data_IF_054332559640
#
_entry.id   IF_054332559640
#
_cell.length_a   1.000
_cell.length_b   1.000
_cell.length_c   1.000
_cell.angle_alpha   90.00
_cell.angle_beta   90.00
_cell.angle_gamma   90.00
#
_symmetry.space_group_name_H-M   'P 1'
#
loop_
_entity.id
_entity.type
_entity.pdbx_description
1 polymer ?
#
# COMPACT_ATOMS: atom_id res chain seq x y z
N UNK A 1 -1.76 -16.73 -11.46
CA UNK A 1 -1.11 -15.54 -12.07
C UNK A 1 0.31 -15.92 -12.23
N UNK A 2 0.87 -16.08 -13.54
CA UNK A 2 2.20 -16.56 -13.56
C UNK A 2 3.47 -15.31 -12.95
N UNK A 3 4.71 -15.69 -13.50
CA UNK A 3 5.58 -14.70 -12.38
C UNK A 3 5.99 -13.62 -13.99
N UNK A 4 5.56 -14.05 -15.28
CA UNK A 4 5.70 -12.85 -16.53
C UNK A 4 4.50 -11.52 -15.87
N UNK A 5 3.46 -12.11 -15.89
CA UNK A 5 2.32 -11.20 -15.24
C UNK A 5 2.67 -10.50 -13.85
N UNK A 6 2.95 -10.82 -13.14
CA UNK A 6 2.91 -10.43 -12.25
C UNK A 6 4.33 -9.53 -12.12
N UNK A 7 5.43 -9.76 -13.32
CA UNK A 7 6.12 -8.45 -13.39
C UNK A 7 6.14 -6.89 -13.99
N UNK A 8 5.14 -7.92 -15.23
CA UNK A 8 4.89 -6.48 -15.97
C UNK A 8 3.54 -5.70 -14.29
N UNK A 9 2.83 -6.23 -13.73
CA UNK A 9 1.86 -5.39 -13.04
C UNK A 9 2.93 -4.36 -12.31
N UNK A 10 3.84 -5.50 -11.37
CA UNK A 10 4.70 -4.64 -10.65
C UNK A 10 5.51 -3.49 -10.73
N UNK A 11 5.97 -3.64 -12.65
CA UNK A 11 6.94 -2.76 -13.20
C UNK A 11 5.99 -1.50 -13.87
N UNK A 12 4.89 -1.63 -14.16
CA UNK A 12 3.91 -0.55 -14.66
C UNK A 12 3.08 0.13 -13.50
N UNK A 13 3.39 -0.15 -12.48
CA UNK A 13 3.13 0.46 -11.23
C UNK A 13 4.14 1.33 -10.13
N UNK A 14 5.38 1.02 -10.56
CA UNK A 14 6.86 1.33 -10.49
C UNK A 14 7.34 2.59 -11.58
N UNK A 15 6.47 2.30 -12.68
CA UNK A 15 7.00 3.19 -13.53
C UNK A 15 5.74 4.15 -13.88
N UNK A 16 4.79 4.25 -13.45
CA UNK A 16 3.70 5.49 -13.56
C UNK A 16 3.03 4.91 -12.44
N UNK A 17 3.36 5.43 -11.22
CA UNK A 17 2.46 4.82 -10.39
C UNK A 17 1.11 5.88 -9.96
N UNK A 18 0.14 5.36 -9.65
CA UNK A 18 -1.08 6.22 -8.80
C UNK A 18 -1.06 7.21 -8.22
N UNK A 19 -1.40 8.31 -8.14
CA UNK A 19 -1.73 9.60 -7.17
C UNK A 19 -0.30 9.75 -6.45
N UNK A 20 0.47 10.12 -7.65
CA UNK A 20 2.44 10.49 -7.04
C UNK A 20 2.07 11.91 -6.86
N UNK A 21 2.35 12.55 -6.09
CA UNK A 21 2.44 13.43 -5.60
C UNK A 21 1.65 14.06 -4.24
N UNK A 22 2.22 15.09 -2.98
CA UNK A 22 1.43 15.46 -2.55
C UNK A 22 0.57 16.21 -2.85
N UNK A 23 -0.73 16.78 -2.27
CA UNK A 23 -1.73 18.08 -2.44
C UNK A 23 -1.23 19.10 -1.08
N UNK A 24 -1.03 18.77 0.35
CA UNK A 24 -0.93 19.53 0.91
C UNK A 24 -2.07 20.12 1.22
N UNK A 25 -3.37 19.48 1.58
CA UNK A 25 -4.45 20.21 1.58
C UNK A 25 -5.07 19.69 2.54
N UNK A 26 -5.97 20.83 3.40
CA UNK A 26 -6.82 20.50 4.63
C UNK A 26 -7.51 19.13 4.34
N UNK A 27 -7.68 18.50 5.23
CA UNK A 27 -8.76 17.22 5.36
C UNK A 27 -7.77 15.79 5.59
N UNK A 28 -6.38 16.24 4.58
CA UNK A 28 -5.30 15.01 4.24
C UNK A 28 -4.98 14.80 6.00
N UNK A 29 -4.38 13.82 6.08
CA UNK A 29 -3.97 13.07 7.40
C UNK A 29 -2.67 12.83 6.58
N UNK A 30 -1.47 12.87 7.27
CA UNK A 30 -0.12 12.74 6.37
C UNK A 30 0.65 12.11 7.11
N UNK A 31 1.63 11.09 6.67
CA UNK A 31 2.60 10.00 7.89
C UNK A 31 3.39 9.92 6.96
N UNK A 32 4.53 9.93 7.48
CA UNK A 32 6.03 9.33 6.72
C UNK A 32 6.23 7.61 7.22
N UNK A 33 6.88 6.89 6.35
CA UNK A 33 7.08 6.04 6.80
C UNK A 33 8.87 5.78 6.14
N UNK A 34 9.49 5.22 6.83
CA UNK A 34 10.68 4.92 6.02
C UNK A 34 11.49 3.34 6.51
N UNK A 35 12.49 2.79 5.66
CA UNK A 35 12.74 1.98 5.92
C UNK A 35 14.51 1.44 5.89
N UNK A 36 15.06 1.59 7.28
CA UNK A 36 16.48 1.94 7.39
C UNK A 36 17.37 1.16 6.19
N UNK A 37 16.77 0.10 6.26
CA UNK A 37 18.00 -1.29 5.46
C UNK A 37 17.62 -0.52 3.89
N UNK A 38 16.78 0.49 3.56
CA UNK A 38 16.71 0.58 2.22
C UNK A 38 16.75 1.90 1.61
N UNK A 39 16.46 2.33 0.42
CA UNK A 39 16.56 3.90 0.34
C UNK A 39 14.83 4.69 0.54
N UNK A 40 13.95 3.46 0.77
CA UNK A 40 12.47 4.03 1.15
C UNK A 40 12.12 4.96 2.12
N UNK A 41 11.76 5.85 1.96
CA UNK A 41 11.01 7.09 2.54
C UNK A 41 9.95 7.85 1.93
N UNK A 42 8.79 7.53 2.48
CA UNK A 42 7.76 7.64 1.24
C UNK A 42 6.34 8.73 2.89
N UNK A 43 6.13 9.40 1.96
CA UNK A 43 5.02 10.60 2.84
C UNK A 43 3.98 9.94 2.24
N UNK A 44 3.17 9.80 3.01
CA UNK A 44 1.19 9.10 2.52
C UNK A 44 0.82 10.14 3.48
N UNK A 45 -0.92 10.66 2.64
CA UNK A 45 -1.46 11.50 2.65
C UNK A 45 -2.72 10.80 2.27
N UNK A 46 -3.65 10.84 3.19
CA UNK A 46 -4.93 10.13 3.05
C UNK A 46 -5.95 11.28 3.58
N UNK A 47 -7.07 11.00 2.46
CA UNK A 47 -8.68 12.04 3.07
C UNK A 47 -9.85 11.24 3.04
N UNK A 48 -10.07 11.23 4.22
CA UNK A 48 -11.11 10.68 5.06
C UNK A 48 -12.73 11.32 5.06
N UNK A 49 -13.54 10.65 4.31
CA UNK A 49 -14.64 12.02 5.13
C UNK A 49 -16.01 10.32 4.86
N UNK A 50 -16.80 10.83 6.40
CA UNK A 50 -17.95 10.12 6.30
C UNK A 50 -17.42 8.30 6.30
N UNK A 51 -16.09 8.36 6.87
CA UNK A 51 -15.67 6.81 7.41
C UNK A 51 -15.08 5.74 5.96
N UNK A 52 -15.53 6.98 4.62
CA UNK A 52 -14.43 6.60 3.33
C UNK A 52 -13.51 7.50 3.15
N UNK A 53 -12.64 6.23 2.36
CA UNK A 53 -11.06 6.94 1.71
C UNK A 53 -11.87 7.73 0.48
N UNK A 54 -11.63 8.88 0.55
CA UNK A 54 -11.81 9.97 -0.86
C UNK A 54 -10.68 9.48 -1.55
N UNK A 55 -9.32 9.96 -1.06
CA UNK A 55 -8.05 9.95 -1.60
C UNK A 55 -7.17 9.84 -0.83
N UNK A 56 -6.28 9.16 -1.91
CA UNK A 56 -4.82 8.69 -1.29
C UNK A 56 -3.66 9.34 -2.57
N UNK A 57 -2.30 9.81 -1.70
CA UNK A 57 -1.52 10.53 -2.42
C UNK A 57 -0.23 10.07 -1.58
N UNK A 58 1.21 10.38 -2.59
CA UNK A 58 2.11 10.06 -1.74
C UNK A 58 3.27 10.33 -2.78
N UNK A 59 4.42 10.75 -2.17
CA UNK A 59 5.61 11.59 -2.50
C UNK A 59 6.84 10.24 -1.67
N UNK A 60 7.63 10.52 -2.35
CA UNK A 60 9.12 10.28 -1.39
C UNK A 60 10.18 9.25 -2.50
N UNK A 61 11.10 9.09 -2.07
CA UNK A 61 12.36 8.02 -2.84
C UNK A 61 12.13 6.67 -2.31
N UNK A 62 12.13 5.80 -3.21
CA UNK A 62 11.35 4.41 -2.68
C UNK A 62 11.63 3.46 -3.50
N UNK A 63 12.09 2.06 -3.20
CA UNK A 63 12.81 1.33 -4.52
C UNK A 63 11.48 0.74 -5.14
N UNK A 64 12.10 -0.29 -6.12
CA UNK A 64 10.48 -0.53 -6.91
C UNK A 64 9.61 -1.30 -6.45
N UNK A 65 9.85 -1.77 -5.17
CA UNK A 65 8.82 -3.04 -4.31
C UNK A 65 7.97 -2.16 -3.83
N UNK A 66 8.34 -1.06 -2.83
CA UNK A 66 8.03 0.00 -2.24
C UNK A 66 7.08 0.99 -2.97
N UNK A 67 7.36 1.34 -3.96
CA UNK A 67 6.65 2.63 -4.75
C UNK A 67 5.50 1.80 -5.51
N UNK A 68 6.21 0.46 -6.30
CA UNK A 68 4.86 -0.23 -6.68
C UNK A 68 3.42 -0.61 -6.22
N UNK A 69 4.00 -0.97 -5.00
CA UNK A 69 3.20 -1.70 -3.23
C UNK A 69 2.29 -0.50 -3.08
N UNK A 70 2.97 0.72 -2.86
CA UNK A 70 1.84 1.56 -2.87
C UNK A 70 1.64 2.16 -3.69
N UNK A 71 1.63 2.63 -4.94
CA UNK A 71 0.28 2.48 -5.54
C UNK A 71 -0.95 1.54 -6.15
N UNK A 72 -0.08 0.44 -6.09
CA UNK A 72 -1.16 -0.97 -5.81
C UNK A 72 -2.27 -0.45 -4.91
N UNK A 73 -1.63 -0.33 -3.42
CA UNK A 73 -2.79 -0.45 -2.23
C UNK A 73 -3.40 1.00 -2.54
N UNK A 74 -3.03 2.42 -2.95
CA UNK A 74 -4.02 3.32 -3.41
C UNK A 74 -4.80 2.96 -4.10
N UNK A 75 -5.19 1.87 -5.28
CA UNK A 75 -5.78 1.94 -6.44
C UNK A 75 -6.18 0.41 -5.53
N UNK A 76 -6.37 0.08 -4.15
CA UNK A 76 -7.17 -0.97 -3.67
C UNK A 76 -8.05 -0.34 -2.76
N UNK A 77 -7.38 0.75 -2.55
CA UNK A 77 -7.94 1.56 -1.10
C UNK A 77 -9.12 2.17 -1.26
N UNK A 78 -8.95 3.09 -2.16
CA UNK A 78 -9.65 4.38 -2.49
C UNK A 78 -11.40 4.00 -2.40
N UNK A 79 -12.45 4.61 -2.05
CA UNK A 79 -13.86 4.40 -2.12
C UNK A 79 -13.79 3.14 -1.21
N UNK A 80 -13.32 2.99 -0.66
CA UNK A 80 -13.72 1.77 0.82
C UNK A 80 -14.17 2.59 1.87
N UNK A 81 -14.88 1.65 2.65
CA UNK A 81 -14.66 2.47 4.28
C UNK A 81 -13.62 1.83 4.68
N UNK A 82 -13.57 2.65 6.18
CA UNK A 82 -12.29 2.15 6.37
C UNK A 82 -12.04 0.66 6.99
N UNK A 83 -13.37 0.19 7.85
CA UNK A 83 -13.37 -0.91 8.06
C UNK A 83 -12.88 -1.89 6.70
N UNK A 84 -13.29 -1.55 5.84
CA UNK A 84 -13.67 -2.90 4.01
C UNK A 84 -11.54 -2.82 3.99
N UNK A 85 -11.17 -0.99 3.77
CA UNK A 85 -9.99 -0.77 3.59
C UNK A 85 -8.51 -1.63 4.99
N UNK A 86 -9.11 -1.76 6.03
CA UNK A 86 -8.41 -2.25 7.16
C UNK A 86 -8.45 -4.11 7.00
N UNK A 87 -9.60 -4.33 6.60
CA UNK A 87 -9.93 -5.80 6.06
C UNK A 87 -8.89 -6.37 4.94
N UNK A 88 -8.62 -5.41 4.21
CA UNK A 88 -7.92 -5.71 2.72
C UNK A 88 -6.09 -5.57 3.28
N UNK A 89 -5.79 -4.85 4.00
CA UNK A 89 -4.64 -4.53 4.70
C UNK A 89 -4.63 -5.28 5.53
N UNK A 90 -5.40 -6.25 6.38
CA UNK A 90 -4.85 -7.44 6.96
C UNK A 90 -4.54 -8.79 6.69
N UNK A 91 -5.57 -8.83 5.14
CA UNK A 91 -5.24 -9.91 4.23
C UNK A 91 -3.99 -9.90 3.38
N UNK A 92 -3.81 -8.53 3.31
CA UNK A 92 -2.66 -8.24 2.78
C UNK A 92 -1.40 -8.76 3.65
N UNK A 93 -1.15 -8.06 5.04
CA UNK A 93 -0.12 -8.56 5.28
C UNK A 93 -0.21 -10.44 5.80
N UNK A 94 -1.49 -11.04 6.08
CA UNK A 94 -1.59 -12.40 6.25
C UNK A 94 -0.67 -13.30 4.68
N UNK A 95 -1.26 -12.38 3.80
CA UNK A 95 -0.03 -13.49 2.73
C UNK A 95 1.25 -12.91 2.91
N UNK A 96 2.00 -11.77 2.98
CA UNK A 96 2.97 -11.78 3.26
C UNK A 96 3.90 -12.56 4.18
N UNK A 97 3.22 -12.64 5.25
CA UNK A 97 3.50 -13.63 6.62
C UNK A 97 3.11 -15.17 5.94
N UNK A 98 2.64 -15.77 5.09
CA UNK A 98 2.40 -17.05 4.59
C UNK A 98 1.14 -17.53 5.70
N UNK A 99 0.18 -16.13 5.88
CA UNK A 99 -0.75 -17.23 6.73
C UNK A 99 -2.03 -17.37 5.66
N UNK A 100 -3.41 -17.58 5.68
CA UNK A 100 -4.14 -18.06 5.08
C UNK A 100 -5.17 -16.37 4.85
N UNK A 101 -5.29 -15.95 3.64
CA UNK A 101 -5.80 -15.19 3.52
C UNK A 101 -6.79 -15.22 2.07
N UNK A 102 -7.64 -14.06 1.80
CA UNK A 102 -8.69 -13.90 1.01
C UNK A 102 -8.00 -13.05 -0.40
N UNK A 103 -7.84 -13.91 -1.32
CA UNK A 103 -7.40 -13.57 -2.49
C UNK A 103 -8.46 -12.50 -3.08
N UNK A 104 -9.55 -12.48 -3.35
CA UNK A 104 -10.49 -12.15 -3.96
C UNK A 104 -10.58 -10.66 -3.83
N UNK A 105 -9.98 -9.72 -2.79
CA UNK A 105 -10.31 -8.71 -1.73
C UNK A 105 -8.73 -8.32 -2.42
N UNK A 106 -7.96 -8.79 -2.97
CA UNK A 106 -6.42 -8.34 -2.72
C UNK A 106 -6.18 -7.22 -4.10
N UNK A 107 -7.29 -7.83 -5.42
CA UNK A 107 -6.36 -7.42 -7.05
C UNK A 107 -5.03 -7.47 -6.98
N UNK A 108 -4.56 -6.48 -7.95
CA UNK A 108 -2.87 -6.33 -8.38
C UNK A 108 -2.03 -7.06 -7.35
N UNK A 109 -2.23 -6.34 -6.14
CA UNK A 109 -1.91 -7.01 -4.81
C UNK A 109 -1.23 -8.29 -4.47
N UNK A 110 -2.12 -9.36 -5.51
CA UNK A 110 -1.45 -10.87 -5.74
C UNK A 110 -0.14 -10.85 -5.99
N UNK A 111 0.42 -10.17 -6.60
CA UNK A 111 1.55 -9.73 -7.43
C UNK A 111 2.88 -10.04 -6.22
N UNK A 112 2.34 -9.69 -5.10
CA UNK A 112 3.70 -10.20 -3.63
C UNK A 112 3.33 -11.32 -3.14
N UNK A 113 2.52 -11.85 -3.04
CA UNK A 113 2.39 -13.82 -3.37
C UNK A 113 3.50 -14.29 -2.91
N UNK A 114 4.80 -14.21 -3.44
CA UNK A 114 5.93 -15.29 -3.11
C UNK A 114 7.28 -14.26 -2.43
N UNK A 115 6.43 -12.89 -1.85
CA UNK A 115 7.67 -11.89 -1.67
C UNK A 115 8.70 -12.29 0.04
N UNK A 116 7.57 -13.20 0.53
CA UNK A 116 8.06 -13.59 1.64
C UNK A 116 9.67 -14.74 1.54
N UNK A 117 9.69 -14.62 0.45
CA UNK A 117 10.64 -15.55 0.32
C UNK A 117 12.21 -14.84 0.18
N UNK A 118 12.29 -13.58 0.20
CA UNK A 118 12.86 -12.41 0.14
C UNK A 118 13.04 -11.63 1.36
N UNK A 119 13.69 -12.02 2.45
CA UNK A 119 12.90 -11.09 4.05
C UNK A 119 13.28 -9.64 3.68
N UNK A 120 14.03 -9.36 3.00
CA UNK A 120 14.29 -7.94 2.68
C UNK A 120 13.57 -7.35 2.82
N UNK A 121 12.87 -7.90 1.17
CA UNK A 121 11.31 -7.36 0.48
C UNK A 121 10.19 -7.06 0.64
N UNK A 122 10.26 -8.21 2.08
CA UNK A 122 8.80 -7.87 2.81
C UNK A 122 8.39 -7.00 3.25
N UNK A 123 9.69 -5.81 4.29
CA UNK A 123 9.31 -4.94 4.54
C UNK A 123 9.09 -3.95 3.59
N UNK A 124 10.03 -3.67 2.86
CA UNK A 124 9.38 -3.06 1.44
C UNK A 124 7.86 -2.92 1.02
N UNK A 125 7.60 -4.24 0.96
CA UNK A 125 6.47 -4.52 0.53
C UNK A 125 5.36 -4.37 1.72
N UNK A 126 5.64 -4.14 2.54
CA UNK A 126 4.85 -3.82 3.99
C UNK A 126 4.70 -2.24 4.10
N UNK A 127 5.48 -1.42 4.05
CA UNK A 127 5.68 -0.04 3.81
C UNK A 127 5.01 0.61 4.05
N UNK A 128 4.11 0.96 2.45
CA UNK A 128 2.97 1.49 2.72
C UNK A 128 1.77 1.01 3.55
N UNK A 129 1.51 0.00 3.71
CA UNK A 129 0.36 -0.65 4.17
C UNK A 129 0.29 -0.11 5.65
N UNK A 130 1.10 -0.27 6.39
CA UNK A 130 1.73 0.08 7.52
C UNK A 130 1.45 1.19 7.84
N UNK A 131 1.89 2.26 6.92
CA UNK A 131 1.57 3.78 6.91
C UNK A 131 -0.10 3.71 7.02
N UNK A 132 -0.68 3.46 6.07
CA UNK A 132 -2.01 3.38 6.27
C UNK A 132 -2.89 3.29 6.98
N UNK A 133 -2.48 1.62 7.58
CA UNK A 133 -2.93 0.95 8.82
C UNK A 133 -2.87 2.36 10.05
N UNK A 134 -2.20 2.76 10.44
CA UNK A 134 -2.03 3.66 11.42
C UNK A 134 -2.73 4.80 10.92
N UNK A 135 -3.17 5.60 9.78
CA UNK A 135 -3.76 6.70 9.88
C UNK A 135 -5.36 5.77 10.07
N UNK A 136 -5.68 4.89 9.13
CA UNK A 136 -6.80 4.65 9.63
C UNK A 136 -7.20 3.85 11.00
N UNK A 137 -7.15 3.48 11.28
CA UNK A 137 -6.73 2.82 13.04
C UNK A 137 -6.81 4.15 13.94
N UNK A 138 -6.19 5.46 13.76
CA UNK A 138 -6.73 6.40 14.50
C UNK A 138 -7.84 6.64 14.26
N UNK A 139 -8.53 6.82 12.79
CA UNK A 139 -9.89 7.62 12.04
C UNK A 139 -10.99 6.35 12.72
N UNK A 140 -10.71 5.29 13.04
CA UNK A 140 -12.04 4.47 13.78
C UNK A 140 -12.80 5.05 14.34
N UNK A 141 -12.86 5.47 15.18
CA UNK A 141 -13.00 5.57 16.77
C UNK A 141 -14.20 6.82 16.13
#
# INVERSE_FOLDING_TARGET
>A
MDANIKRTIMLDNYESPYNKGLLNKDGYVKKNVNNESCIDNIDLEIKIDEYIIKDIRFDGEACAISTSATSIMIKNLIGKTIDEALNIINNYESMIDEKEYDKSILGEAIVYDEVYKQPSRKRCALLPMNAAKKILENKEK
#
